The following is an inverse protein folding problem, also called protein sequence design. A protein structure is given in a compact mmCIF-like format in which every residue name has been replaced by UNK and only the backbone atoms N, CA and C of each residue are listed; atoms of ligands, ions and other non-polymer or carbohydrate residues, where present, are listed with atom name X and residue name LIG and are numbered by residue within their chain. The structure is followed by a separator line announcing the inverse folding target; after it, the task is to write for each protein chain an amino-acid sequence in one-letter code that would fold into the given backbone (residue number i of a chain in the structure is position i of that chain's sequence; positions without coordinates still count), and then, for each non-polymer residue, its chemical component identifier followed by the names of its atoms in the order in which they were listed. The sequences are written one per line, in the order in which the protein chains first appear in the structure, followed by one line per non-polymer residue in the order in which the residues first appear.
data_IF_935888571236
#
_entry.id   IF_935888571236
#
_cell.length_a   1.000
_cell.length_b   1.000
_cell.length_c   1.000
_cell.angle_alpha   90.00
_cell.angle_beta   90.00
_cell.angle_gamma   90.00
#
_symmetry.space_group_name_H-M   'P 1'
#
loop_
_entity.id
_entity.type
_entity.pdbx_description
1 polymer ?
#
# COMPACT_ATOMS: atom_id res chain seq x y z
N UNK A 1 -5.10 -41.95 -27.92
CA UNK A 1 -6.42 -41.28 -26.99
C UNK A 1 -5.66 -40.77 -25.86
N UNK A 2 -4.27 -41.55 -25.15
CA UNK A 2 -3.28 -41.34 -23.82
C UNK A 2 -2.50 -40.29 -24.35
N UNK A 3 -2.28 -40.06 -25.73
CA UNK A 3 -1.31 -38.82 -26.00
C UNK A 3 -2.10 -37.24 -26.10
N UNK A 4 -3.42 -37.50 -26.34
CA UNK A 4 -4.07 -36.46 -26.60
C UNK A 4 -4.69 -35.86 -25.26
N UNK A 5 -4.71 -37.02 -24.23
CA UNK A 5 -5.08 -36.71 -22.77
C UNK A 5 -3.94 -35.99 -22.12
N UNK A 6 -2.80 -36.29 -22.87
CA UNK A 6 -1.69 -35.86 -21.97
C UNK A 6 -0.83 -34.18 -22.48
N UNK A 7 -1.52 -34.23 -23.91
CA UNK A 7 -1.40 -32.84 -24.83
C UNK A 7 -2.20 -31.78 -24.12
N UNK A 8 -3.82 -32.34 -23.48
CA UNK A 8 -4.71 -31.32 -22.86
C UNK A 8 -4.71 -31.11 -21.59
N UNK A 9 -4.12 -32.07 -20.46
CA UNK A 9 -4.06 -32.00 -19.36
C UNK A 9 -2.81 -31.43 -18.66
N UNK A 10 -2.01 -31.33 -19.45
CA UNK A 10 -0.41 -30.43 -18.84
C UNK A 10 -0.53 -29.37 -18.99
N UNK A 11 -1.08 -28.41 -20.07
CA UNK A 11 -1.28 -26.81 -19.96
C UNK A 11 -2.16 -26.37 -19.09
N UNK A 12 -3.28 -27.37 -18.30
CA UNK A 12 -4.39 -27.15 -17.65
C UNK A 12 -3.71 -26.90 -16.33
N UNK A 13 -3.19 -28.40 -16.29
CA UNK A 13 -1.96 -28.13 -14.94
C UNK A 13 -0.79 -27.18 -14.52
N UNK A 14 -0.21 -26.83 -15.96
CA UNK A 14 0.34 -25.77 -15.61
C UNK A 14 -0.55 -24.10 -15.35
N UNK A 15 -1.75 -23.69 -15.86
CA UNK A 15 -2.66 -23.00 -15.64
C UNK A 15 -3.01 -22.74 -13.97
N UNK A 16 -2.70 -23.68 -14.03
CA UNK A 16 -3.49 -23.65 -12.44
C UNK A 16 -2.80 -23.52 -11.18
N UNK A 17 -1.55 -23.43 -11.33
CA UNK A 17 -1.00 -22.96 -10.51
C UNK A 17 -0.80 -20.50 -10.83
N UNK A 18 -0.80 -20.60 -11.85
CA UNK A 18 -1.44 -18.83 -11.87
C UNK A 18 -2.04 -18.07 -11.07
N UNK A 19 -1.57 -17.78 -10.21
CA UNK A 19 -2.30 -17.00 -9.33
C UNK A 19 -2.23 -15.49 -9.62
N UNK A 20 -3.10 -14.75 -10.71
CA UNK A 20 -3.28 -13.93 -11.00
C UNK A 20 -3.57 -12.51 -10.21
N UNK A 21 -4.05 -12.90 -9.08
CA UNK A 21 -4.85 -12.25 -7.41
C UNK A 21 -6.38 -12.20 -8.11
N UNK A 22 -6.69 -11.07 -7.15
CA UNK A 22 -8.45 -11.07 -6.97
C UNK A 22 -8.75 -9.82 -8.19
N UNK A 23 -7.85 -8.77 -8.23
CA UNK A 23 -7.96 -7.49 -9.01
C UNK A 23 -6.78 -7.43 -9.99
N UNK A 24 -6.94 -6.69 -11.11
CA UNK A 24 -6.27 -6.43 -11.98
C UNK A 24 -6.15 -5.10 -11.92
N UNK A 25 -5.14 -4.43 -11.33
CA UNK A 25 -4.86 -2.40 -11.20
C UNK A 25 -4.32 -2.48 -12.92
N UNK A 26 -4.91 -1.74 -14.10
CA UNK A 26 -4.50 -1.54 -15.09
C UNK A 26 -4.59 -0.13 -15.16
N UNK A 27 -3.50 0.82 -14.95
CA UNK A 27 -3.78 2.35 -15.27
C UNK A 27 -4.35 2.02 -16.97
N UNK A 28 -5.46 2.92 -16.96
CA UNK A 28 -5.46 3.12 -18.44
C UNK A 28 -4.99 4.68 -18.92
N UNK A 29 -4.66 5.30 -17.60
CA UNK A 29 -4.26 6.93 -18.06
C UNK A 29 -3.29 6.77 -18.71
N UNK A 30 -3.22 7.85 -20.23
CA UNK A 30 -2.22 7.91 -20.39
C UNK A 30 -1.82 9.44 -19.81
N UNK A 31 -1.93 9.50 -18.50
CA UNK A 31 -1.69 10.75 -18.08
C UNK A 31 0.03 11.11 -17.73
N UNK A 32 0.51 11.98 -17.89
CA UNK A 32 1.90 12.74 -17.25
C UNK A 32 2.04 11.58 -15.71
N UNK A 33 2.97 10.30 -16.23
CA UNK A 33 3.25 9.70 -15.16
C UNK A 33 4.14 10.61 -14.22
N UNK A 34 3.19 11.17 -13.13
CA UNK A 34 3.41 11.80 -12.05
C UNK A 34 4.70 11.52 -11.16
N UNK A 35 5.26 10.09 -11.18
CA UNK A 35 6.33 9.45 -10.81
C UNK A 35 7.56 9.72 -11.98
N UNK A 36 7.14 10.43 -12.97
CA UNK A 36 8.46 10.74 -14.21
C UNK A 36 9.08 12.31 -13.48
N UNK A 37 7.99 13.18 -12.20
CA UNK A 37 8.63 14.07 -12.24
C UNK A 37 8.81 14.02 -10.81
N UNK A 38 10.42 14.17 -10.24
CA UNK A 38 10.96 14.26 -8.77
C UNK A 38 10.85 15.00 -8.56
N UNK A 39 10.03 15.76 -7.52
CA UNK A 39 10.28 17.24 -7.00
C UNK A 39 11.45 17.57 -6.29
N UNK A 40 12.25 18.58 -6.30
CA UNK A 40 13.09 18.98 -5.78
C UNK A 40 13.01 19.66 -4.59
N UNK A 41 13.83 20.06 -3.87
CA UNK A 41 13.91 21.06 -2.67
C UNK A 41 14.30 22.55 -3.66
N UNK A 42 13.73 23.22 -3.21
CA UNK A 42 14.49 24.31 -3.83
C UNK A 42 15.83 24.29 -2.95
N UNK A 43 16.69 25.26 -4.21
CA UNK A 43 18.54 25.52 -3.86
C UNK A 43 18.57 26.42 -3.03
N UNK A 44 19.86 25.62 -2.27
CA UNK A 44 20.21 26.50 -1.33
C UNK A 44 21.17 27.26 -1.40
N UNK A 45 21.20 28.58 -1.42
CA UNK A 45 22.39 29.47 -1.90
C UNK A 45 23.13 29.81 -0.67
N UNK A 46 24.53 29.83 -1.19
CA UNK A 46 25.18 30.14 0.10
C UNK A 46 25.58 32.06 0.31
N UNK A 47 26.20 31.51 1.59
CA UNK A 47 26.48 33.05 2.15
C UNK A 47 27.36 33.85 1.65
N UNK A 48 27.89 33.02 0.66
CA UNK A 48 29.20 33.61 -0.54
C UNK A 48 29.89 33.20 -1.67
N UNK A 49 29.13 33.75 -2.75
CA UNK A 49 29.55 32.89 -3.61
C UNK A 49 31.35 33.39 -4.29
N UNK A 50 31.96 33.92 -3.61
CA UNK A 50 33.29 34.32 -3.58
C UNK A 50 33.87 33.02 -2.75
N UNK A 51 33.94 32.40 -2.06
CA UNK A 51 34.37 31.19 -1.25
C UNK A 51 33.30 30.49 -1.41
N UNK A 52 33.06 29.71 -2.01
CA UNK A 52 32.23 28.31 -2.13
C UNK A 52 32.83 27.36 -1.59
N UNK A 53 32.16 26.82 -0.86
CA UNK A 53 32.61 25.58 0.48
C UNK A 53 32.77 24.25 -0.57
N UNK A 54 33.42 23.39 0.24
CA UNK A 54 34.58 22.14 -0.25
C UNK A 54 33.32 21.54 -1.10
N UNK A 55 33.38 20.51 -1.85
CA UNK A 55 32.63 19.32 -2.59
C UNK A 55 32.36 18.18 -1.67
N UNK A 56 31.29 17.75 -0.49
CA UNK A 56 31.31 16.97 0.12
C UNK A 56 31.13 15.61 -0.90
N UNK A 57 31.89 14.95 -1.41
CA UNK A 57 32.04 13.60 -1.95
C UNK A 57 31.32 12.42 -1.15
N UNK A 58 29.87 11.58 -2.03
CA UNK A 58 29.38 10.50 -1.31
C UNK A 58 28.15 10.90 -0.10
N UNK A 59 27.99 12.36 0.00
CA UNK A 59 26.94 13.18 0.86
C UNK A 59 25.29 13.23 -0.13
N UNK A 60 24.53 12.84 0.58
CA UNK A 60 22.75 13.18 -0.08
C UNK A 60 23.16 14.72 -0.22
N UNK A 61 22.38 14.65 -2.05
CA UNK A 61 22.12 15.92 -2.84
C UNK A 61 21.09 16.53 -1.55
N UNK A 62 21.31 18.00 -1.01
CA UNK A 62 20.86 19.09 -0.28
C UNK A 62 19.16 19.13 -0.93
N UNK A 63 19.41 19.29 -2.41
CA UNK A 63 17.71 18.90 -3.12
C UNK A 63 17.06 18.03 -3.31
N UNK A 64 17.25 17.09 -2.87
CA UNK A 64 16.94 15.50 -2.84
C UNK A 64 15.91 15.86 -1.52
N UNK A 65 14.11 15.45 -1.70
CA UNK A 65 13.55 15.16 -1.19
C UNK A 65 13.37 13.98 -0.57
N UNK A 66 13.00 14.02 0.71
CA UNK A 66 12.59 12.79 1.91
C UNK A 66 11.85 12.33 1.95
N UNK A 67 10.64 12.19 1.38
CA UNK A 67 9.18 12.02 1.36
C UNK A 67 8.90 11.30 2.62
N UNK A 68 9.74 10.38 2.85
CA UNK A 68 9.42 9.44 4.57
C UNK A 68 9.77 10.59 5.63
N UNK A 69 10.93 11.27 5.56
CA UNK A 69 11.26 12.09 6.61
C UNK A 69 10.47 13.27 6.93
N UNK A 70 10.14 13.93 5.75
CA UNK A 70 9.09 15.43 5.56
C UNK A 70 7.82 14.61 5.49
N UNK A 71 7.51 13.54 5.70
CA UNK A 71 5.84 12.74 5.87
C UNK A 71 5.90 13.03 7.73
N UNK A 72 6.96 11.90 7.79
CA UNK A 72 7.11 12.12 9.89
C UNK A 72 7.08 13.57 10.45
N UNK A 73 7.68 14.33 10.02
CA UNK A 73 7.73 16.03 10.28
C UNK A 73 6.29 16.06 10.30
N UNK A 74 5.60 16.08 8.91
CA UNK A 74 4.59 16.45 9.08
C UNK A 74 3.25 16.25 9.96
N UNK A 75 3.56 15.12 10.38
CA UNK A 75 2.32 13.87 11.48
C UNK A 75 2.78 14.78 12.59
N UNK A 76 4.06 15.70 12.88
CA UNK A 76 4.61 15.68 14.06
C UNK A 76 5.91 14.83 14.71
N UNK A 77 6.27 14.13 14.41
CA UNK A 77 7.09 13.04 14.56
C UNK A 77 8.52 13.54 14.14
N UNK A 78 9.13 12.78 14.85
CA UNK A 78 10.82 13.51 14.47
C UNK A 78 11.71 12.36 13.72
N UNK A 79 12.52 12.45 12.58
CA UNK A 79 13.13 11.62 11.61
C UNK A 79 14.39 10.71 12.10
N UNK A 80 14.76 11.52 13.08
CA UNK A 80 15.18 10.39 14.59
C UNK A 80 15.11 8.98 14.72
N UNK A 81 13.46 9.22 15.21
CA UNK A 81 12.55 8.29 15.53
C UNK A 81 12.68 7.13 14.18
N UNK A 82 13.43 7.09 12.88
CA UNK A 82 13.42 6.34 11.57
C UNK A 82 14.42 5.01 12.14
N UNK A 83 14.83 5.06 13.47
CA UNK A 83 16.07 3.85 14.05
C UNK A 83 15.01 2.56 14.13
N UNK A 84 15.43 1.23 13.89
CA UNK A 84 14.80 0.44 14.23
C UNK A 84 14.76 -0.11 15.26
N UNK A 85 13.34 0.18 15.44
CA UNK A 85 12.79 -0.40 16.43
C UNK A 85 11.76 0.73 17.47
N UNK A 86 11.37 0.13 18.48
CA UNK A 86 9.96 1.41 19.40
C UNK A 86 11.13 1.91 20.30
N UNK A 87 10.78 3.37 20.38
CA UNK A 87 12.00 4.10 21.20
C UNK A 87 11.11 3.62 22.97
N UNK A 88 12.04 3.91 23.61
CA UNK A 88 11.99 3.68 25.06
C UNK A 88 10.77 4.55 25.85
N UNK A 89 10.76 5.78 25.26
CA UNK A 89 9.74 6.98 25.33
C UNK A 89 8.34 6.44 25.38
N UNK A 90 7.81 5.41 24.89
CA UNK A 90 6.94 5.03 23.77
C UNK A 90 6.64 3.20 24.48
N UNK A 91 7.42 2.77 25.43
CA UNK A 91 7.19 1.55 25.93
C UNK A 91 6.01 1.72 26.94
N UNK A 92 5.47 3.03 27.79
CA UNK A 92 4.52 2.90 28.28
C UNK A 92 2.96 2.73 27.72
N UNK A 93 3.39 3.20 26.09
CA UNK A 93 1.87 3.60 25.17
C UNK A 93 1.98 1.75 24.33
N UNK A 94 3.01 1.35 24.25
CA UNK A 94 3.04 0.26 23.54
C UNK A 94 2.48 -0.91 24.86
N UNK A 95 3.00 -0.91 25.87
CA UNK A 95 1.93 -1.81 27.56
C UNK A 95 0.69 -1.53 27.10
N UNK A 96 0.00 -0.26 27.47
CA UNK A 96 -1.26 0.18 27.25
C UNK A 96 -1.69 -0.36 26.10
N UNK A 97 -1.37 -0.31 25.00
CA UNK A 97 -1.96 -1.02 23.78
C UNK A 97 -2.29 -2.25 23.50
N UNK A 98 -0.46 -3.37 24.32
CA UNK A 98 -0.60 -4.73 23.92
C UNK A 98 -1.61 -5.59 25.72
N UNK A 99 -2.28 -4.63 26.15
CA UNK A 99 -2.70 -5.38 27.46
C UNK A 99 -3.62 -5.87 27.34
N UNK A 100 -4.28 -6.30 25.99
CA UNK A 100 -5.22 -6.96 25.82
C UNK A 100 -4.47 -8.31 25.14
N UNK A 101 -3.46 -8.20 24.71
CA UNK A 101 -2.69 -9.87 24.55
C UNK A 101 -2.44 -9.18 23.11
N UNK A 102 -1.33 -9.41 22.60
CA UNK A 102 -0.90 -9.60 21.34
C UNK A 102 -0.27 -10.67 20.70
N UNK A 103 -0.72 -11.17 19.38
CA UNK A 103 -0.52 -12.38 18.48
C UNK A 103 1.05 -11.72 17.91
N UNK A 104 1.55 -13.15 18.27
CA UNK A 104 2.92 -12.65 17.67
C UNK A 104 3.07 -12.94 16.01
N UNK A 105 1.98 -14.06 15.67
CA UNK A 105 2.52 -14.65 14.23
C UNK A 105 1.28 -13.83 13.08
N UNK A 106 0.59 -13.02 14.04
CA UNK A 106 -0.86 -12.55 13.42
C UNK A 106 -0.47 -12.52 12.02
N UNK A 107 0.39 -11.66 11.47
CA UNK A 107 0.35 -11.93 10.05
C UNK A 107 -0.02 -13.08 9.27
N UNK A 108 1.09 -13.90 9.59
CA UNK A 108 0.80 -15.02 8.91
C UNK A 108 -0.32 -15.57 9.08
N UNK A 109 -0.96 -15.79 10.27
CA UNK A 109 -2.47 -16.49 10.72
C UNK A 109 -3.64 -15.60 9.82
N UNK A 110 -3.56 -14.42 9.63
CA UNK A 110 -3.88 -13.25 8.46
C UNK A 110 -3.88 -13.89 7.31
N UNK A 111 -2.80 -14.00 6.77
CA UNK A 111 -2.38 -14.08 5.43
C UNK A 111 -2.84 -15.39 4.90
N UNK A 112 -3.31 -16.84 5.86
CA UNK A 112 -3.44 -18.24 5.65
C UNK A 112 -5.20 -18.20 5.86
N UNK A 113 -5.60 -17.85 6.42
CA UNK A 113 -7.31 -17.12 6.83
C UNK A 113 -7.87 -16.59 5.70
N UNK A 114 -7.29 -15.36 5.25
CA UNK A 114 -7.55 -14.50 3.66
C UNK A 114 -7.21 -15.68 3.19
N UNK A 115 -6.37 -16.15 2.58
CA UNK A 115 -6.12 -17.27 1.26
C UNK A 115 -7.36 -18.40 1.57
N UNK A 116 -7.47 -18.89 2.83
CA UNK A 116 -8.57 -20.38 2.94
C UNK A 116 -9.89 -19.20 2.25
N UNK A 117 -10.49 -18.02 3.51
CA UNK A 117 -11.43 -16.79 2.76
C UNK A 117 -11.84 -17.31 1.62
N UNK A 118 -10.66 -16.67 0.81
CA UNK A 118 -10.75 -16.46 -0.84
C UNK A 118 -11.12 -18.16 -1.94
N UNK A 119 -10.76 -18.75 -1.14
CA UNK A 119 -10.86 -20.88 -1.73
C UNK A 119 -12.10 -20.55 -1.52
N UNK A 120 -13.03 -20.09 -0.51
CA UNK A 120 -14.02 -21.04 -0.23
C UNK A 120 -14.82 -19.99 -0.89
N UNK A 121 -14.91 -18.46 -0.85
CA UNK A 121 -15.26 -17.76 -2.26
C UNK A 121 -15.59 -17.94 -3.77
N UNK A 122 -14.06 -18.49 -4.01
CA UNK A 122 -13.35 -18.85 -5.61
C UNK A 122 -14.49 -20.11 -6.16
N UNK A 123 -15.29 -20.63 -5.07
CA UNK A 123 -16.16 -21.76 -6.71
C UNK A 123 -16.87 -21.35 -7.09
N UNK A 124 -16.70 -21.24 -8.44
CA UNK A 124 -17.57 -20.81 -9.64
C UNK A 124 -17.01 -19.29 -9.79
N UNK A 125 -16.01 -18.80 -9.58
CA UNK A 125 -15.75 -17.03 -9.66
C UNK A 125 -14.30 -17.01 -10.74
N UNK A 126 -13.77 -18.11 -10.77
CA UNK A 126 -12.77 -18.71 -12.00
C UNK A 126 -12.79 -18.73 -12.70
N UNK A 127 -14.18 -18.78 -13.52
CA UNK A 127 -14.40 -18.47 -15.11
C UNK A 127 -14.83 -17.12 -15.36
N UNK A 128 -13.97 -16.48 -16.23
CA UNK A 128 -14.00 -15.15 -16.72
C UNK A 128 -14.74 -15.30 -17.99
N UNK A 129 -15.99 -14.59 -18.20
CA UNK A 129 -16.47 -14.38 -19.32
C UNK A 129 -16.64 -12.52 -19.71
N UNK A 130 -16.54 -11.90 -18.49
CA UNK A 130 -16.74 -10.80 -18.76
C UNK A 130 -15.49 -9.77 -17.95
N UNK A 131 -14.69 -8.93 -18.12
CA UNK A 131 -13.94 -8.27 -17.10
C UNK A 131 -15.13 -7.85 -15.77
N UNK A 132 -14.54 -8.98 -15.01
CA UNK A 132 -15.71 -8.24 -13.51
C UNK A 132 -14.60 -8.12 -12.12
N UNK A 133 -14.44 -7.13 -11.22
CA UNK A 133 -14.04 -7.02 -9.78
C UNK A 133 -13.78 -8.57 -9.18
N UNK A 134 -13.07 -9.37 -8.97
CA UNK A 134 -13.76 -10.03 -8.30
C UNK A 134 -13.11 -10.19 -6.47
N UNK A 135 -12.82 -9.08 -6.62
CA UNK A 135 -12.26 -8.85 -5.26
C UNK A 135 -13.03 -7.74 -4.57
N UNK A 136 -14.52 -7.31 -5.25
CA UNK A 136 -15.25 -6.47 -4.49
C UNK A 136 -16.37 -7.82 -4.52
N UNK A 137 -16.37 -9.12 -5.41
CA UNK A 137 -17.21 -9.84 -4.99
C UNK A 137 -17.06 -10.76 -3.99
N UNK A 138 -15.59 -11.13 -3.79
CA UNK A 138 -15.34 -11.80 -2.90
C UNK A 138 -16.01 -11.16 -1.53
N UNK A 139 -15.03 -9.82 -1.39
CA UNK A 139 -15.32 -8.99 -0.21
C UNK A 139 -16.60 -8.27 -0.26
N UNK A 140 -17.84 -8.41 -0.54
CA UNK A 140 -19.29 -7.77 -0.58
C UNK A 140 -19.42 -7.48 0.59
N UNK A 141 -19.20 -8.40 1.39
CA UNK A 141 -20.10 -8.34 2.67
C UNK A 141 -19.02 -7.43 4.04
N UNK A 142 -17.83 -6.96 3.45
CA UNK A 142 -17.09 -6.58 4.44
C UNK A 142 -16.25 -5.06 3.54
N UNK A 143 -17.32 -4.78 2.09
CA UNK A 143 -16.90 -3.45 1.84
C UNK A 143 -18.57 -2.53 2.67
N UNK A 144 -17.29 -1.31 3.14
CA UNK A 144 -18.07 -0.50 3.93
C UNK A 144 -18.77 0.65 2.84
N UNK A 145 -20.09 1.20 3.17
CA UNK A 145 -20.59 2.22 2.68
C UNK A 145 -19.86 3.52 2.21
N UNK A 146 -18.55 4.13 1.85
CA UNK A 146 -17.81 4.98 1.12
C UNK A 146 -18.29 6.28 1.74
N UNK A 147 -19.74 6.86 1.16
CA UNK A 147 -20.36 8.20 1.60
C UNK A 147 -20.59 8.31 2.58
N UNK A 148 -21.55 7.05 3.04
CA UNK A 148 -21.99 7.33 4.81
C UNK A 148 -20.73 6.86 5.84
N UNK A 149 -19.73 6.32 5.35
CA UNK A 149 -18.39 6.75 6.79
C UNK A 149 -17.99 7.71 6.56
N UNK A 150 -17.85 8.32 5.60
CA UNK A 150 -17.39 9.81 5.15
C UNK A 150 -17.79 10.96 5.68
N UNK A 151 -19.42 10.67 6.02
CA UNK A 151 -20.67 11.16 6.45
C UNK A 151 -20.43 11.33 8.30
N UNK A 152 -20.55 9.76 8.31
CA UNK A 152 -19.84 9.70 9.80
C UNK A 152 -18.64 10.27 10.89
N UNK A 153 -17.42 10.51 9.69
CA UNK A 153 -16.21 10.73 10.48
C UNK A 153 -16.26 12.19 10.32
N UNK A 154 -16.80 13.13 9.33
CA UNK A 154 -17.10 14.98 8.84
C UNK A 154 -18.10 15.13 10.37
N UNK A 155 -18.85 14.14 10.70
CA UNK A 155 -19.39 14.51 11.93
C UNK A 155 -19.10 14.74 13.19
N UNK A 156 -17.92 13.69 13.23
CA UNK A 156 -17.14 13.43 14.37
C UNK A 156 -16.03 14.49 14.13
N UNK A 157 -16.17 15.34 13.45
CA UNK A 157 -15.34 16.37 13.12
C UNK A 157 -13.80 16.03 12.48
N UNK A 158 -13.67 14.48 12.36
CA UNK A 158 -12.21 14.38 11.40
C UNK A 158 -12.11 14.67 10.35
N UNK A 159 -11.03 15.07 9.89
CA UNK A 159 -10.87 15.63 8.54
C UNK A 159 -11.05 14.38 7.32
N UNK A 160 -11.76 14.21 6.50
CA UNK A 160 -11.98 13.88 5.40
C UNK A 160 -11.61 13.80 4.22
N UNK A 161 -10.78 13.20 3.36
CA UNK A 161 -10.29 13.28 1.75
C UNK A 161 -11.76 13.83 0.47
N UNK A 162 -11.19 14.45 0.14
CA UNK A 162 -12.13 15.11 -1.27
C UNK A 162 -12.99 13.73 -1.64
N UNK A 163 -14.16 13.80 -2.03
CA UNK A 163 -14.52 13.17 -3.06
C UNK A 163 -14.18 13.02 -4.09
N UNK A 164 -14.62 12.06 -5.13
CA UNK A 164 -14.04 12.24 -6.44
C UNK A 164 -15.54 13.04 -7.57
N UNK A 165 -15.07 13.55 -8.05
CA UNK A 165 -16.18 14.11 -9.02
C UNK A 165 -17.34 13.07 -9.63
N UNK A 166 -18.53 12.87 -8.85
CA UNK A 166 -19.56 12.13 -9.90
C UNK A 166 -19.39 12.23 -11.56
N UNK A 167 -19.41 11.20 -12.04
CA UNK A 167 -19.45 10.81 -13.76
C UNK A 167 -20.60 11.26 -13.72
#
# INVERSE_FOLDING_TARGET
MRFVAALVLLPLALGACGNTGLRDIRSSAKGPDEFMIQPAKSLQQPDSYTTLPVPTPGQANLTDRNSVAEGVLAFGGTPQSNAEGIPASDAALVQQASRMGVTNNIRQELAETDAAFRKRKARFTQIKIVPTDRYDQAYKRQILDAPREAARWRRAGARTPSAPPAE
#
